data_IF_128611517611
#
_entry.id   IF_128611517611
#
_cell.length_a   1.000
_cell.length_b   1.000
_cell.length_c   1.000
_cell.angle_alpha   90.00
_cell.angle_beta   90.00
_cell.angle_gamma   90.00
#
_symmetry.space_group_name_H-M   'P 1'
#
loop_
_entity.id
_entity.type
_entity.pdbx_description
1 polymer ?
#
# COMPACT_ATOMS: atom_id res chain seq x y z
N UNK A 1 4.24 -5.09 -13.83
CA UNK A 1 2.61 -6.02 -13.77
C UNK A 1 1.82 -5.09 -12.52
N UNK A 2 0.82 -5.12 -12.17
CA UNK A 2 -0.20 -3.97 -11.98
C UNK A 2 -0.90 -4.42 -10.65
N UNK A 3 -0.87 -4.40 -9.47
CA UNK A 3 -1.44 -4.67 -8.24
C UNK A 3 -2.62 -4.19 -7.76
N UNK A 4 -3.84 -4.57 -7.27
CA UNK A 4 -4.53 -4.02 -6.23
C UNK A 4 -4.49 -4.88 -4.92
N UNK A 5 -4.57 -3.76 -4.12
CA UNK A 5 -4.31 -4.11 -2.59
C UNK A 5 -5.72 -4.01 -1.81
N UNK A 6 -6.33 -4.83 -1.40
CA UNK A 6 -7.69 -4.59 -0.85
C UNK A 6 -7.22 -4.80 0.56
N UNK A 7 -7.48 -3.83 1.32
CA UNK A 7 -7.68 -3.54 3.02
C UNK A 7 -5.92 -3.37 2.98
N UNK A 8 -5.93 -2.66 4.40
CA UNK A 8 -4.97 -1.51 4.18
C UNK A 8 -4.91 -1.62 5.61
N UNK A 9 -5.39 -2.79 6.49
CA UNK A 9 -5.13 -2.89 7.93
C UNK A 9 -3.47 -3.10 8.10
N UNK A 10 -3.27 -4.06 9.32
CA UNK A 10 -1.85 -4.27 9.76
C UNK A 10 -1.18 -5.41 8.44
N UNK A 11 -1.80 -5.74 7.85
CA UNK A 11 -1.51 -7.27 6.92
C UNK A 11 -1.23 -6.63 5.48
N UNK A 12 -2.22 -5.74 5.23
CA UNK A 12 -2.15 -4.73 3.99
C UNK A 12 -1.18 -3.39 4.00
N UNK A 13 -0.84 -3.27 5.22
CA UNK A 13 -0.15 -2.10 5.19
C UNK A 13 1.59 -2.62 5.35
N UNK A 14 1.85 -3.71 6.01
CA UNK A 14 2.96 -4.15 5.91
C UNK A 14 3.37 -4.83 4.75
N UNK A 15 2.36 -5.14 3.75
CA UNK A 15 2.18 -5.72 2.05
C UNK A 15 2.71 -4.51 1.48
N UNK A 16 2.39 -2.97 1.78
CA UNK A 16 2.52 -1.92 0.61
C UNK A 16 3.80 -1.59 1.13
N UNK A 17 4.28 -1.75 2.17
CA UNK A 17 5.47 -1.01 2.99
C UNK A 17 6.50 -2.27 2.62
N UNK A 18 6.39 -3.74 2.40
CA UNK A 18 7.37 -4.34 1.55
C UNK A 18 7.53 -3.94 0.00
N UNK A 19 6.81 -4.04 -0.60
CA UNK A 19 6.31 -3.65 -1.74
C UNK A 19 7.19 -2.49 -2.22
N UNK A 20 7.06 -1.58 -1.62
CA UNK A 20 7.77 -0.10 -1.35
C UNK A 20 9.29 -0.56 -2.32
N UNK A 21 10.32 -1.99 -1.42
CA UNK A 21 11.35 -2.00 -1.88
C UNK A 21 11.30 -2.89 -3.02
N UNK A 22 10.58 -3.02 -3.59
CA UNK A 22 10.52 -4.16 -4.48
C UNK A 22 10.45 -3.52 -6.02
N UNK A 23 10.70 -4.25 -7.11
CA UNK A 23 11.05 -3.55 -8.51
C UNK A 23 10.26 -4.13 -9.64
N UNK A 24 10.04 -5.31 -9.23
CA UNK A 24 8.94 -6.02 -9.86
C UNK A 24 7.12 -6.16 -10.65
N UNK A 25 7.07 -4.68 -10.11
CA UNK A 25 5.45 -4.16 -10.57
C UNK A 25 5.89 -2.96 -10.75
N UNK A 26 5.21 -2.48 -11.74
CA UNK A 26 4.76 -1.18 -11.97
C UNK A 26 3.89 -0.19 -11.44
N UNK A 27 2.80 -0.61 -11.06
CA UNK A 27 1.87 0.32 -9.86
C UNK A 27 1.59 -1.01 -9.07
N UNK A 28 1.21 -0.49 -7.68
CA UNK A 28 0.36 -0.94 -6.76
C UNK A 28 -0.62 0.02 -6.19
N UNK A 29 -2.00 -0.48 -6.28
CA UNK A 29 -3.04 0.34 -5.77
C UNK A 29 -3.58 -0.19 -4.37
N UNK A 30 -3.43 0.97 -3.34
CA UNK A 30 -4.09 0.27 -1.85
C UNK A 30 -5.11 1.22 -1.65
N UNK A 31 -6.05 0.26 -1.15
CA UNK A 31 -7.28 0.31 -1.18
C UNK A 31 -8.08 0.01 0.10
N UNK A 32 -9.39 0.18 0.69
CA UNK A 32 -9.73 0.08 1.85
C UNK A 32 -11.35 0.73 1.88
N UNK A 33 -12.20 0.06 2.43
CA UNK A 33 -13.42 0.33 2.58
C UNK A 33 -13.58 1.97 3.90
N UNK A 34 -12.70 2.46 4.98
CA UNK A 34 -12.26 3.18 4.62
C UNK A 34 -10.84 4.33 4.49
N UNK A 35 -11.28 5.24 4.03
CA UNK A 35 -10.59 6.37 2.97
C UNK A 35 -8.74 6.37 4.01
N UNK A 36 -9.72 7.07 5.21
CA UNK A 36 -8.46 7.17 6.32
C UNK A 36 -7.13 6.34 6.24
N UNK A 37 -7.76 5.12 6.05
CA UNK A 37 -6.62 3.53 6.04
C UNK A 37 -5.64 3.57 5.24
N UNK A 38 -6.22 4.01 3.79
CA UNK A 38 -5.25 3.83 2.95
C UNK A 38 -4.46 5.01 2.36
N UNK A 39 -5.12 6.29 2.89
CA UNK A 39 -4.31 7.25 2.86
C UNK A 39 -2.85 7.13 3.97
N UNK A 40 -3.79 6.81 5.55
CA UNK A 40 -2.53 6.36 6.70
C UNK A 40 -1.04 5.42 5.77
N UNK A 41 -1.46 4.50 5.41
CA UNK A 41 -0.17 3.88 4.49
C UNK A 41 0.42 4.54 3.35
N UNK A 42 -0.05 5.21 2.95
CA UNK A 42 0.65 5.80 1.68
C UNK A 42 1.14 7.51 2.34
N UNK A 43 0.61 8.24 3.17
CA UNK A 43 1.16 9.18 4.02
C UNK A 43 2.62 8.22 4.73
N UNK A 44 2.65 7.03 5.17
CA UNK A 44 3.84 6.43 5.66
C UNK A 44 4.47 6.32 4.51
N UNK A 45 4.65 5.99 3.31
CA UNK A 45 4.92 5.38 2.31
C UNK A 45 6.19 6.45 1.92
N UNK A 46 4.99 7.88 1.74
CA UNK A 46 5.57 8.95 1.49
C UNK A 46 6.76 9.71 2.29
N UNK A 47 7.34 9.49 3.82
CA UNK A 47 7.84 10.14 4.76
C UNK A 47 9.48 9.17 4.54
N UNK A 48 9.64 8.32 3.58
CA UNK A 48 10.64 7.54 3.56
C UNK A 48 11.57 7.54 2.35
#
# INVERSE_FOLDING_TARGET
MRILLVGSGGVGDAIAKIAARRSFFELMIVTDYDLARAENTIAWLRER
#
